data_IF_345496498013
#
_entry.id   IF_345496498013
#
_cell.length_a   1.000
_cell.length_b   1.000
_cell.length_c   1.000
_cell.angle_alpha   90.00
_cell.angle_beta   90.00
_cell.angle_gamma   90.00
#
_symmetry.space_group_name_H-M   'P 1'
#
loop_
_entity.id
_entity.type
_entity.pdbx_description
1 polymer ?
#
# COMPACT_ATOMS: atom_id res chain seq x y z
N UNK A 1 8.64 -4.25 -7.03
CA UNK A 1 7.50 -4.98 -6.31
C UNK A 1 5.82 -3.89 -6.00
N UNK A 2 5.52 -4.56 -6.79
CA UNK A 2 3.98 -3.91 -7.21
C UNK A 2 2.77 -4.80 -6.41
N UNK A 3 2.30 -4.44 -5.96
CA UNK A 3 1.66 -4.46 -4.52
C UNK A 3 -0.21 -5.02 -5.50
N UNK A 4 -0.23 -6.40 -5.85
CA UNK A 4 -1.41 -6.67 -6.72
C UNK A 4 -2.39 -7.17 -5.50
N UNK A 5 -2.16 -7.42 -4.07
CA UNK A 5 -3.57 -8.04 -3.44
C UNK A 5 -2.88 -7.34 -1.86
N UNK A 6 -4.14 -6.86 -1.74
CA UNK A 6 -4.50 -6.05 -0.19
C UNK A 6 -5.69 -5.93 -0.30
N UNK A 7 -5.85 -5.13 0.58
CA UNK A 7 -7.91 -4.70 1.22
C UNK A 7 -7.90 -3.49 0.32
N UNK A 8 -8.65 -3.69 -0.78
CA UNK A 8 -8.54 -2.68 -1.98
C UNK A 8 -10.16 -1.45 -1.12
N UNK A 9 -10.85 -2.18 -0.63
CA UNK A 9 -11.71 -1.55 0.00
C UNK A 9 -11.77 -0.41 1.35
N UNK A 10 -10.33 -0.48 2.14
CA UNK A 10 -10.17 0.15 3.12
C UNK A 10 -8.29 0.52 2.89
N UNK A 11 -8.15 0.32 1.94
CA UNK A 11 -6.47 0.66 1.77
C UNK A 11 -6.25 1.07 0.39
N UNK A 12 -5.19 2.03 -0.25
CA UNK A 12 -4.73 2.52 -0.87
C UNK A 12 -3.36 2.43 -1.22
N UNK A 13 -2.62 2.57 -2.29
CA UNK A 13 -1.15 2.44 -2.60
C UNK A 13 -0.84 4.03 -2.88
N UNK A 14 0.12 4.15 -2.52
CA UNK A 14 0.93 5.37 -2.48
C UNK A 14 1.93 5.12 -2.96
N UNK A 15 2.78 5.72 -4.06
CA UNK A 15 4.48 5.77 -4.45
C UNK A 15 5.07 6.69 -3.56
N UNK A 16 5.92 5.89 -3.30
CA UNK A 16 6.91 6.52 -2.25
C UNK A 16 8.32 6.56 -3.09
N UNK A 17 8.22 7.86 -3.14
CA UNK A 17 9.56 8.57 -3.76
C UNK A 17 11.14 8.40 -3.30
N UNK A 18 10.86 8.28 -1.85
CA UNK A 18 12.00 8.04 -1.01
C UNK A 18 12.78 6.42 -1.14
N UNK A 19 12.10 5.52 -1.18
CA UNK A 19 12.05 4.26 -1.10
C UNK A 19 12.05 3.84 -2.75
N UNK A 20 11.55 4.18 -3.84
CA UNK A 20 11.37 4.05 -4.85
C UNK A 20 10.48 2.43 -4.97
N UNK A 21 9.47 2.87 -4.06
CA UNK A 21 8.78 1.42 -3.79
C UNK A 21 6.91 2.06 -3.64
N UNK A 22 6.18 0.75 -3.64
CA UNK A 22 4.85 1.26 -3.22
C UNK A 22 4.19 0.73 -1.95
N UNK A 23 3.71 1.57 -1.31
CA UNK A 23 3.43 1.66 0.33
C UNK A 23 2.03 1.30 -0.13
N UNK A 24 1.43 0.40 0.73
CA UNK A 24 -0.23 -0.12 0.99
C UNK A 24 -0.55 0.79 2.51
N UNK A 25 -1.66 2.21 2.64
CA UNK A 25 -1.85 2.77 3.90
C UNK A 25 -3.38 2.59 3.53
N UNK A 26 -3.89 2.77 4.84
CA UNK A 26 -5.72 3.21 5.29
C UNK A 26 -5.74 4.18 4.33
N UNK A 27 -6.98 4.01 3.73
CA UNK A 27 -7.71 5.31 2.98
C UNK A 27 -7.71 6.43 4.17
N UNK A 28 -8.29 6.02 5.66
CA UNK A 28 -9.10 6.49 6.59
C UNK A 28 -7.27 7.39 6.93
N UNK A 29 -6.68 6.53 7.64
CA UNK A 29 -5.12 7.31 8.08
C UNK A 29 -3.75 6.87 6.86
N UNK A 30 -3.35 6.91 6.17
CA UNK A 30 -1.89 7.26 5.15
C UNK A 30 -0.98 6.93 6.41
N UNK A 31 -1.13 7.46 7.84
CA UNK A 31 0.07 6.66 8.57
C UNK A 31 0.54 5.05 8.83
N UNK A 32 -1.04 4.60 8.95
CA UNK A 32 -0.96 3.27 9.23
C UNK A 32 -0.96 2.64 7.86
N UNK A 33 -0.02 1.24 8.14
CA UNK A 33 0.41 0.69 7.13
C UNK A 33 -0.84 -0.39 6.74
N UNK A 34 -1.31 -1.25 5.44
CA UNK A 34 -2.07 -1.85 5.39
C UNK A 34 -1.50 -3.09 4.85
N UNK A 35 -2.28 -4.66 5.40
CA UNK A 35 -1.10 -5.45 5.14
C UNK A 35 -1.47 -5.95 3.54
N UNK A 36 -0.39 -6.05 3.00
CA UNK A 36 0.36 -6.68 1.62
C UNK A 36 -0.08 -8.54 1.82
N UNK A 37 -0.61 -9.10 0.78
CA UNK A 37 -1.44 -10.51 1.05
C UNK A 37 -0.22 -10.76 -0.03
N UNK A 38 0.21 -9.85 -1.56
CA UNK A 38 0.58 -10.44 -2.47
C UNK A 38 1.71 -8.90 -3.42
N UNK A 39 2.70 -9.24 -3.60
CA UNK A 39 3.48 -8.54 -4.78
C UNK A 39 4.40 -8.86 -5.96
N UNK A 40 4.23 -8.27 -7.27
CA UNK A 40 4.97 -8.93 -8.00
C UNK A 40 6.33 -8.27 -8.68
#
# INVERSE_FOLDING_TARGET
HTPISYDKENCKVVFNKKSCDYDVVQKSDPSKECFVYSRV
#
